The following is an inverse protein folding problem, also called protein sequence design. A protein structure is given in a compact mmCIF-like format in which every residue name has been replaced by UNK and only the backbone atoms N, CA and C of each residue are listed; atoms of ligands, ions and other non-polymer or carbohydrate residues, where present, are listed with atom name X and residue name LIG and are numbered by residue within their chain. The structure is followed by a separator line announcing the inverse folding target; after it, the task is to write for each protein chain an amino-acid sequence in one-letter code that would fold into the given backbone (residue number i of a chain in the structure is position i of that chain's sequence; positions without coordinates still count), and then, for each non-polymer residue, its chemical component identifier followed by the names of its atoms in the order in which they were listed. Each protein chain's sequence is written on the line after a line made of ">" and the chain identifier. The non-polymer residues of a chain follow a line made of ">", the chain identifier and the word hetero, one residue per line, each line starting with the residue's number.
data_IF_477382994306
#
_entry.id   IF_477382994306
#
_cell.length_a   1.000
_cell.length_b   1.000
_cell.length_c   1.000
_cell.angle_alpha   90.00
_cell.angle_beta   90.00
_cell.angle_gamma   90.00
#
_symmetry.space_group_name_H-M   'P 1'
#
loop_
_entity.id
_entity.type
_entity.pdbx_description
1 polymer ?
#
# COMPACT_ATOMS: atom_id res chain seq x y z
N UNK A 1 67.49 24.52 -31.15
CA UNK A 1 67.98 25.70 -30.23
C UNK A 1 66.27 26.71 -30.30
N UNK A 2 65.71 26.90 -28.77
CA UNK A 2 63.78 27.17 -28.82
C UNK A 2 63.98 28.73 -28.59
N UNK A 3 63.13 28.82 -29.31
CA UNK A 3 62.28 30.53 -29.43
C UNK A 3 62.28 31.00 -28.59
N UNK A 4 62.22 29.80 -27.24
CA UNK A 4 61.39 30.59 -25.60
C UNK A 4 63.10 30.56 -24.87
N UNK A 5 64.20 30.05 -25.25
CA UNK A 5 65.38 30.72 -24.94
C UNK A 5 66.04 31.98 -25.21
N UNK A 6 65.85 32.19 -26.49
CA UNK A 6 66.29 33.63 -26.83
C UNK A 6 65.40 34.77 -26.45
N UNK A 7 63.90 34.33 -26.08
CA UNK A 7 63.29 35.33 -25.75
C UNK A 7 63.68 35.85 -24.35
N UNK A 8 64.01 34.60 -23.31
CA UNK A 8 64.44 34.45 -21.86
C UNK A 8 65.78 35.50 -22.06
N UNK A 9 66.65 35.35 -22.70
CA UNK A 9 68.06 35.98 -22.80
C UNK A 9 67.85 37.31 -23.11
N UNK A 10 66.71 37.73 -24.17
CA UNK A 10 66.82 38.91 -24.56
C UNK A 10 65.99 39.56 -23.64
N UNK A 11 65.21 39.50 -22.95
CA UNK A 11 64.37 39.73 -21.60
C UNK A 11 65.29 39.91 -20.62
N UNK A 12 66.08 39.44 -20.11
CA UNK A 12 67.12 39.30 -19.09
C UNK A 12 68.08 40.54 -19.03
N UNK A 13 68.93 40.77 -20.63
CA UNK A 13 69.71 41.64 -21.16
C UNK A 13 68.63 42.91 -20.89
N UNK A 14 67.61 42.85 -21.54
CA UNK A 14 66.86 43.95 -21.45
C UNK A 14 66.30 44.78 -20.20
N UNK A 15 66.28 43.53 -19.06
CA UNK A 15 66.19 44.25 -17.77
C UNK A 15 67.06 44.32 -16.80
N UNK A 16 68.14 43.95 -17.43
CA UNK A 16 69.84 44.27 -16.57
C UNK A 16 69.75 46.04 -17.06
N UNK A 17 69.27 46.31 -18.48
CA UNK A 17 70.26 47.90 -18.81
C UNK A 17 68.96 48.74 -17.74
N UNK A 18 67.95 48.27 -17.37
CA UNK A 18 67.34 49.50 -17.00
C UNK A 18 67.70 49.47 -15.12
N UNK A 19 68.27 50.66 -14.79
CA UNK A 19 68.77 51.22 -13.76
C UNK A 19 67.57 51.70 -12.81
N UNK A 20 66.91 50.54 -11.96
CA UNK A 20 65.52 50.72 -11.44
C UNK A 20 66.23 50.91 -9.90
N UNK A 21 66.15 52.29 -9.97
CA UNK A 21 66.10 53.12 -8.60
C UNK A 21 65.14 52.59 -7.55
N UNK A 22 66.18 52.32 -6.74
CA UNK A 22 65.35 51.52 -5.26
C UNK A 22 64.04 51.58 -4.71
N UNK A 23 63.65 50.53 -4.96
CA UNK A 23 61.90 50.03 -4.41
C UNK A 23 61.44 51.00 -3.90
N UNK A 24 60.52 52.28 -3.80
CA UNK A 24 59.90 53.17 -3.24
C UNK A 24 58.64 51.88 -2.03
N UNK A 25 58.36 50.87 -1.92
CA UNK A 25 57.18 50.42 -1.23
C UNK A 25 57.68 48.96 -0.35
N UNK A 26 58.78 49.52 0.54
CA UNK A 26 58.88 48.44 1.50
C UNK A 26 58.24 47.97 2.23
N UNK A 27 56.62 49.20 2.34
CA UNK A 27 55.40 48.15 3.02
C UNK A 27 54.48 47.40 2.32
N UNK A 28 54.69 47.41 0.52
CA UNK A 28 53.88 46.01 0.19
C UNK A 28 54.57 45.18 0.52
N UNK A 29 55.82 44.72 0.19
CA UNK A 29 56.56 43.33 0.76
C UNK A 29 56.34 43.25 2.39
N UNK A 30 55.94 43.75 3.29
CA UNK A 30 55.50 43.51 3.94
C UNK A 30 53.88 42.95 4.51
N UNK A 31 53.09 43.63 3.44
CA UNK A 31 52.10 43.02 3.66
C UNK A 31 51.58 42.02 3.24
N UNK A 32 52.45 41.52 2.20
CA UNK A 32 52.40 40.66 1.04
C UNK A 32 53.41 39.14 1.67
N UNK A 33 53.88 38.92 2.73
CA UNK A 33 54.45 38.08 3.55
C UNK A 33 53.75 37.74 4.26
N UNK A 34 52.51 38.82 4.96
CA UNK A 34 51.47 38.32 6.47
C UNK A 34 50.36 38.07 5.13
N UNK A 35 49.89 37.88 3.89
CA UNK A 35 49.16 37.89 3.29
C UNK A 35 49.56 36.47 2.69
N UNK A 36 50.80 35.79 2.44
CA UNK A 36 50.95 33.95 2.36
C UNK A 36 50.95 33.66 3.81
N UNK A 37 51.22 34.21 4.31
CA UNK A 37 51.33 33.77 5.63
C UNK A 37 49.70 33.28 6.47
N UNK A 38 49.11 33.81 6.34
CA UNK A 38 47.49 34.02 6.03
C UNK A 38 46.77 33.18 5.45
N UNK A 39 47.15 33.14 4.27
CA UNK A 39 46.70 32.19 3.06
C UNK A 39 47.00 30.82 3.57
N UNK A 40 48.17 30.03 4.16
CA UNK A 40 48.27 28.57 3.91
C UNK A 40 47.74 28.62 5.51
N UNK A 41 47.86 29.58 6.97
CA UNK A 41 46.53 29.18 7.77
C UNK A 41 45.54 29.02 7.20
N UNK A 42 44.34 29.99 6.59
CA UNK A 42 42.81 29.52 6.02
C UNK A 42 43.03 28.83 4.88
N UNK A 43 44.20 27.92 3.98
CA UNK A 43 43.90 26.81 3.27
C UNK A 43 43.95 25.40 4.30
N UNK A 44 44.50 25.57 5.28
CA UNK A 44 44.81 24.22 6.02
C UNK A 44 43.49 24.21 7.15
N UNK A 45 42.57 25.67 6.92
CA UNK A 45 41.67 26.02 8.16
C UNK A 45 40.24 25.20 6.89
N UNK A 46 40.38 25.60 5.56
CA UNK A 46 39.62 25.40 4.54
C UNK A 46 39.16 23.91 4.23
N UNK A 47 40.51 23.18 4.00
CA UNK A 47 41.23 22.06 3.80
C UNK A 47 40.22 21.18 5.29
N UNK A 48 40.64 21.18 6.64
CA UNK A 48 39.57 20.85 7.20
C UNK A 48 37.96 20.84 7.32
N UNK A 49 37.92 22.14 6.84
CA UNK A 49 36.15 22.58 6.47
C UNK A 49 35.35 21.71 5.25
N UNK A 50 36.74 21.47 4.27
CA UNK A 50 35.90 20.76 3.37
C UNK A 50 36.02 19.09 3.85
N UNK A 51 36.97 19.25 4.16
CA UNK A 51 36.92 17.23 4.79
C UNK A 51 35.26 17.23 5.84
N UNK A 52 35.59 18.35 6.76
CA UNK A 52 34.15 18.38 7.86
C UNK A 52 33.16 18.08 6.68
N UNK A 53 32.84 18.87 6.24
CA UNK A 53 31.78 19.17 5.19
C UNK A 53 31.69 18.06 4.35
N UNK A 54 32.54 17.31 3.73
CA UNK A 54 32.59 15.93 3.27
C UNK A 54 32.23 14.74 4.45
N UNK A 55 32.82 15.12 5.46
CA UNK A 55 32.40 14.08 6.30
C UNK A 55 31.07 14.07 7.47
N UNK A 56 30.32 15.49 7.14
CA UNK A 56 29.07 15.30 7.95
C UNK A 56 28.47 15.22 6.58
N UNK A 57 28.40 15.23 5.37
CA UNK A 57 27.42 14.35 4.08
C UNK A 57 27.60 13.68 3.66
N UNK A 58 28.63 12.39 4.23
CA UNK A 58 28.37 11.23 4.67
C UNK A 58 28.61 10.38 6.48
N UNK A 59 28.15 11.17 6.89
CA UNK A 59 27.44 11.33 8.55
C UNK A 59 28.29 10.39 8.91
N UNK A 60 29.48 10.81 9.11
CA UNK A 60 31.11 10.71 9.79
C UNK A 60 31.22 10.96 11.13
N UNK A 61 30.77 12.72 10.98
CA UNK A 61 30.76 13.50 11.93
C UNK A 61 29.33 14.04 12.31
N UNK A 62 29.13 14.09 13.52
CA UNK A 62 27.45 14.75 14.10
C UNK A 62 27.64 16.34 13.44
N UNK A 63 26.76 16.85 13.22
CA UNK A 63 26.25 18.20 12.52
C UNK A 63 25.64 18.73 13.98
N UNK A 64 26.65 20.26 14.70
CA UNK A 64 25.88 20.91 15.51
C UNK A 64 24.24 21.76 15.37
N UNK A 65 23.77 21.29 16.30
CA UNK A 65 21.75 21.40 16.46
C UNK A 65 21.74 22.88 15.75
N UNK A 66 22.87 24.10 15.69
CA UNK A 66 22.92 25.58 15.31
C UNK A 66 22.91 25.95 14.04
N UNK A 67 23.48 24.37 12.97
CA UNK A 67 23.97 24.36 11.69
C UNK A 67 22.79 24.60 10.81
N UNK A 68 22.80 25.82 9.70
CA UNK A 68 21.52 26.07 8.66
C UNK A 68 21.34 24.40 7.79
N UNK A 69 19.98 24.20 7.73
CA UNK A 69 19.65 23.23 7.10
C UNK A 69 18.70 23.52 6.05
N UNK A 70 18.68 22.50 4.89
CA UNK A 70 17.96 22.94 3.89
C UNK A 70 16.49 22.03 4.44
N UNK A 71 15.24 23.03 4.44
CA UNK A 71 14.25 22.25 4.70
C UNK A 71 13.53 22.02 3.97
N UNK A 72 13.30 20.33 3.26
CA UNK A 72 12.61 20.14 2.12
C UNK A 72 10.75 20.53 2.22
N UNK A 73 10.12 21.13 1.78
CA UNK A 73 8.77 21.62 2.12
C UNK A 73 8.27 20.81 2.36
N UNK A 74 6.88 20.89 3.48
CA UNK A 74 6.33 19.90 4.17
C UNK A 74 4.84 20.34 3.41
N UNK A 75 4.32 19.35 2.35
CA UNK A 75 2.87 19.73 1.95
C UNK A 75 1.87 20.24 2.58
N UNK A 76 1.73 19.48 3.74
CA UNK A 76 0.77 19.40 4.07
C UNK A 76 0.48 19.93 6.05
N UNK A 77 0.58 21.71 5.83
CA UNK A 77 0.73 22.33 7.37
C UNK A 77 -0.81 21.89 8.16
N UNK A 78 -2.20 20.95 7.62
CA UNK A 78 -3.41 21.30 7.93
C UNK A 78 -2.92 20.61 9.11
N UNK A 79 -2.59 19.02 8.59
CA UNK A 79 -3.14 18.36 9.64
C UNK A 79 -1.45 17.83 10.57
N UNK A 80 -0.47 18.88 10.80
CA UNK A 80 0.82 19.39 11.37
C UNK A 80 0.39 20.27 12.70
N UNK A 81 -0.32 21.16 12.27
CA UNK A 81 -0.96 22.24 13.03
C UNK A 81 -2.07 22.12 14.22
N UNK A 82 -2.18 20.99 14.41
CA UNK A 82 -3.49 20.11 15.24
C UNK A 82 -2.98 20.54 16.41
N UNK A 83 -3.78 20.27 17.18
CA UNK A 83 -3.06 20.13 19.14
C UNK A 83 -3.15 18.43 19.16
N UNK A 84 -2.25 17.90 20.23
CA UNK A 84 -2.41 16.83 20.71
C UNK A 84 -3.63 16.35 20.74
N UNK A 85 -4.35 15.08 20.37
CA UNK A 85 -5.88 14.59 20.74
C UNK A 85 -5.52 13.34 20.92
N UNK A 86 -6.86 12.59 21.25
CA UNK A 86 -6.75 11.32 21.58
C UNK A 86 -6.75 11.59 23.48
N UNK A 87 -7.13 10.26 23.97
CA UNK A 87 -6.91 9.74 25.41
C UNK A 87 -6.19 10.57 26.15
N UNK A 88 -4.40 10.16 25.76
CA UNK A 88 -3.56 10.81 26.07
C UNK A 88 -3.06 12.02 25.97
N UNK A 89 -4.21 12.78 25.19
CA UNK A 89 -3.61 14.25 25.23
C UNK A 89 -3.10 15.23 25.75
N UNK A 90 -3.36 14.92 26.90
CA UNK A 90 -3.05 15.80 28.77
C UNK A 90 -2.20 15.19 29.42
N UNK A 91 -1.74 13.62 28.97
CA UNK A 91 -0.64 12.57 30.19
C UNK A 91 0.42 13.22 29.65
N UNK A 92 1.13 14.82 30.02
CA UNK A 92 2.41 15.48 29.69
C UNK A 92 3.43 14.62 30.30
N UNK A 93 3.34 13.48 31.16
CA UNK A 93 4.66 12.81 31.95
C UNK A 93 4.92 11.87 31.10
N UNK A 94 3.69 11.26 30.27
CA UNK A 94 4.08 10.00 29.09
C UNK A 94 4.65 10.51 27.87
N UNK A 95 3.78 11.74 27.57
CA UNK A 95 4.43 12.38 26.03
C UNK A 95 5.82 12.76 26.22
N UNK A 96 6.45 13.29 27.25
CA UNK A 96 7.60 13.17 27.71
C UNK A 96 8.81 12.48 27.82
N UNK A 97 7.97 11.19 28.37
CA UNK A 97 8.40 10.16 28.13
C UNK A 97 8.92 9.61 26.65
N UNK A 98 7.71 9.56 26.13
CA UNK A 98 7.86 9.14 24.60
C UNK A 98 8.96 9.77 23.53
N UNK A 99 8.71 11.24 23.65
CA UNK A 99 9.75 12.01 23.54
C UNK A 99 11.24 11.87 23.35
N UNK A 100 11.72 11.28 24.83
CA UNK A 100 12.77 11.17 25.35
C UNK A 100 13.33 9.18 24.90
N UNK A 101 12.20 8.91 24.82
CA UNK A 101 12.12 7.04 24.07
C UNK A 101 12.04 7.42 22.90
N UNK A 102 11.88 7.97 21.40
CA UNK A 102 11.89 8.01 20.21
C UNK A 102 13.97 7.81 19.61
N UNK A 103 13.77 7.26 19.01
CA UNK A 103 15.31 6.68 18.64
C UNK A 103 15.97 7.06 17.46
N UNK A 104 16.84 7.48 16.48
CA UNK A 104 17.55 7.45 16.03
C UNK A 104 17.22 6.76 14.16
N UNK A 105 16.87 6.79 12.98
CA UNK A 105 16.32 6.28 12.33
C UNK A 105 17.22 5.08 11.43
N UNK A 106 18.07 4.36 12.35
CA UNK A 106 19.39 3.64 11.18
C UNK A 106 18.76 3.05 10.01
N UNK A 107 18.91 3.25 9.02
CA UNK A 107 18.50 2.28 7.37
C UNK A 107 20.26 2.21 6.85
N UNK A 108 20.56 0.76 6.40
CA UNK A 108 21.73 0.33 5.91
C UNK A 108 22.61 1.74 5.11
N UNK A 109 21.25 2.60 4.69
CA UNK A 109 21.93 3.49 3.23
C UNK A 109 22.09 4.80 3.95
N UNK A 110 21.13 4.93 5.14
CA UNK A 110 21.18 6.76 5.31
C UNK A 110 20.89 6.97 6.67
N UNK A 111 21.68 6.93 7.61
CA UNK A 111 21.44 7.43 8.98
C UNK A 111 20.82 8.99 9.45
N UNK A 112 19.59 8.62 9.61
CA UNK A 112 18.61 9.84 9.80
C UNK A 112 18.69 9.88 11.23
N UNK A 113 19.03 11.43 11.13
CA UNK A 113 19.16 11.56 13.37
C UNK A 113 17.87 12.27 13.35
N UNK A 114 17.92 12.36 15.04
CA UNK A 114 16.36 13.36 15.30
C UNK A 114 17.29 14.33 15.23
N UNK A 115 16.68 15.58 14.35
CA UNK A 115 17.21 16.95 14.52
C UNK A 115 17.30 17.58 15.75
N UNK A 116 16.28 17.33 16.47
CA UNK A 116 16.07 18.81 17.50
C UNK A 116 14.65 17.80 17.90
N UNK A 117 15.20 17.08 19.46
CA UNK A 117 13.95 16.18 20.06
C UNK A 117 13.09 16.98 20.60
N UNK A 118 13.21 18.30 21.00
CA UNK A 118 12.26 19.55 21.35
C UNK A 118 11.23 19.65 20.32
N UNK A 119 11.53 19.72 19.19
CA UNK A 119 10.66 20.08 17.94
C UNK A 119 9.64 18.93 17.90
N UNK A 120 9.88 17.42 18.28
CA UNK A 120 8.73 16.73 18.10
C UNK A 120 7.74 16.66 18.89
N UNK A 121 6.63 16.68 18.14
CA UNK A 121 5.45 16.87 18.58
C UNK A 121 4.54 15.70 17.89
N UNK A 122 3.52 15.90 19.00
CA UNK A 122 2.50 14.56 19.03
C UNK A 122 0.95 14.91 18.24
N UNK A 123 0.76 14.11 16.98
CA UNK A 123 -0.66 14.71 16.73
C UNK A 123 -1.89 13.70 17.15
N UNK A 124 -1.46 13.08 18.14
CA UNK A 124 -2.33 11.82 18.21
C UNK A 124 -1.99 10.59 19.55
N UNK A 125 -2.47 10.80 20.76
CA UNK A 125 -1.97 9.88 21.36
C UNK A 125 -3.50 9.06 22.61
N UNK A 126 -3.01 7.90 22.55
CA UNK A 126 -4.76 7.25 23.19
C UNK A 126 -4.38 6.02 23.24
N UNK A 127 -5.08 5.34 24.47
CA UNK A 127 -5.12 3.85 24.65
C UNK A 127 -6.69 3.61 23.78
N UNK A 128 -6.50 2.66 23.00
CA UNK A 128 -7.85 2.30 22.05
C UNK A 128 -7.89 0.51 22.07
N UNK A 129 -8.92 -0.29 23.09
CA UNK A 129 -9.08 -0.76 23.22
C UNK A 129 -7.49 -1.55 24.24
N UNK A 130 -7.43 -2.80 24.25
CA UNK A 130 -5.78 -3.11 24.62
C UNK A 130 -4.39 -2.91 23.69
N UNK A 131 -4.57 -1.38 23.19
CA UNK A 131 -3.63 -1.45 22.17
C UNK A 131 -3.35 0.41 22.90
N UNK A 132 -2.49 0.72 23.50
CA UNK A 132 -1.55 2.08 23.15
C UNK A 132 -0.97 2.67 22.01
N UNK A 133 -1.77 3.78 21.49
CA UNK A 133 -1.15 4.17 19.76
C UNK A 133 -0.57 5.48 20.11
N UNK A 134 0.13 6.07 19.27
CA UNK A 134 0.82 7.47 19.47
C UNK A 134 1.38 7.56 17.82
N UNK A 135 1.03 9.13 17.11
CA UNK A 135 1.30 9.81 16.26
C UNK A 135 2.60 10.50 16.63
N UNK A 136 3.85 10.56 16.38
CA UNK A 136 4.68 11.66 16.35
C UNK A 136 5.02 11.94 14.96
N UNK A 137 5.11 13.34 15.14
CA UNK A 137 5.96 14.37 14.09
C UNK A 137 7.47 14.67 14.34
N UNK A 138 8.09 13.42 13.59
CA UNK A 138 9.69 13.64 14.09
C UNK A 138 10.80 14.55 13.08
N UNK A 139 11.61 15.66 13.39
CA UNK A 139 12.09 16.07 12.85
C UNK A 139 13.18 15.55 12.43
N UNK A 140 13.61 15.11 11.04
CA UNK A 140 15.03 14.05 11.10
C UNK A 140 16.00 14.54 9.95
N UNK A 141 17.08 14.45 10.33
CA UNK A 141 18.07 15.10 9.78
C UNK A 141 19.26 14.18 8.75
N UNK A 142 19.36 14.45 8.05
CA UNK A 142 21.10 13.81 7.22
C UNK A 142 21.65 14.51 6.86
N UNK A 143 22.86 15.02 7.38
CA UNK A 143 23.89 15.98 7.03
C UNK A 143 23.08 17.06 7.73
N UNK A 144 22.74 18.21 6.14
CA UNK A 144 22.16 19.90 5.94
C UNK A 144 20.77 19.60 5.95
N UNK A 145 20.09 18.34 5.49
CA UNK A 145 19.17 17.98 4.75
C UNK A 145 18.26 17.53 6.18
N UNK A 146 16.77 18.34 6.47
CA UNK A 146 16.24 17.91 7.79
C UNK A 146 14.94 17.84 7.06
N UNK A 147 14.21 16.26 7.04
CA UNK A 147 13.15 15.84 6.59
C UNK A 147 12.37 15.17 7.57
N UNK A 148 11.03 15.88 7.83
CA UNK A 148 10.34 15.27 8.91
C UNK A 148 9.22 14.57 8.53
N UNK A 149 8.78 13.23 9.43
CA UNK A 149 8.35 11.78 9.21
C UNK A 149 7.28 11.99 10.39
N UNK A 150 6.51 11.61 10.00
CA UNK A 150 5.31 10.81 10.75
C UNK A 150 5.75 9.13 10.89
N UNK A 151 5.52 9.15 12.21
CA UNK A 151 5.79 7.99 12.73
C UNK A 151 4.59 7.52 13.75
N UNK A 152 4.37 6.27 13.33
CA UNK A 152 3.19 5.44 14.35
C UNK A 152 3.93 4.60 15.36
N UNK A 153 4.07 4.42 16.42
CA UNK A 153 4.22 3.79 17.75
C UNK A 153 2.91 3.22 18.48
N UNK A 154 3.05 1.55 18.60
CA UNK A 154 2.35 0.97 19.47
C UNK A 154 2.89 0.29 20.62
N UNK A 155 2.10 -0.31 21.14
CA UNK A 155 2.23 -1.12 22.44
C UNK A 155 0.81 -1.76 23.25
N UNK A 156 0.90 -2.28 24.44
CA UNK A 156 -0.03 -2.72 25.01
C UNK A 156 -0.86 -1.37 25.84
N UNK A 157 -2.03 -1.17 26.32
CA UNK A 157 -2.88 -0.63 26.85
C UNK A 157 -2.00 -0.59 27.80
N UNK A 158 -1.60 1.01 28.30
CA UNK A 158 -1.09 1.37 30.25
C UNK A 158 0.37 1.08 29.60
N UNK A 159 1.15 0.61 28.44
CA UNK A 159 2.62 0.83 28.28
C UNK A 159 3.51 1.77 28.48
N UNK A 160 4.38 1.55 29.35
CA UNK A 160 5.27 2.93 29.34
C UNK A 160 5.72 3.39 28.22
N UNK A 161 6.17 4.53 28.01
CA UNK A 161 7.11 5.39 27.20
C UNK A 161 8.36 4.10 26.73
N UNK A 162 9.04 3.29 27.07
CA UNK A 162 9.76 2.77 26.78
C UNK A 162 9.83 1.16 25.82
N UNK A 163 8.56 0.66 26.55
CA UNK A 163 7.70 -0.05 25.59
C UNK A 163 7.30 -0.05 23.94
N UNK A 164 6.77 1.41 23.95
CA UNK A 164 6.51 2.03 22.87
C UNK A 164 7.35 1.25 21.49
N UNK A 165 7.08 0.66 20.40
CA UNK A 165 7.29 -0.01 19.85
C UNK A 165 6.81 0.93 18.22
N UNK A 166 7.95 1.24 17.38
CA UNK A 166 7.97 2.06 16.14
C UNK A 166 6.98 0.79 15.03
N UNK A 167 6.46 1.16 14.38
CA UNK A 167 5.68 0.00 13.55
C UNK A 167 4.88 0.45 11.93
N UNK A 168 4.78 2.18 11.95
CA UNK A 168 4.88 2.97 10.42
C UNK A 168 5.30 4.06 10.39
N UNK A 169 6.08 4.16 8.99
CA UNK A 169 6.39 5.70 8.53
C UNK A 169 5.23 6.10 7.34
N UNK A 170 4.95 7.27 7.70
CA UNK A 170 3.98 7.87 6.84
C UNK A 170 4.36 9.39 6.44
N UNK A 171 4.06 9.25 5.05
CA UNK A 171 4.71 10.59 4.75
C UNK A 171 3.96 12.00 5.04
N UNK A 172 4.69 13.22 5.81
CA UNK A 172 3.86 14.51 6.36
C UNK A 172 3.58 15.14 5.19
N UNK A 173 3.26 14.98 3.78
CA UNK A 173 2.28 15.18 2.76
C UNK A 173 1.21 14.66 3.01
N UNK A 174 1.09 13.74 3.55
CA UNK A 174 -0.98 13.02 3.21
C UNK A 174 -1.86 14.10 4.30
N UNK A 175 -2.90 14.36 3.58
CA UNK A 175 -4.14 14.81 4.10
C UNK A 175 -4.27 14.11 5.73
N UNK A 176 -4.24 12.63 5.72
CA UNK A 176 -4.56 12.22 7.27
C UNK A 176 -3.65 11.04 7.12
N UNK A 177 -3.67 10.40 7.93
CA UNK A 177 -3.00 8.75 8.44
C UNK A 177 -3.66 7.98 9.27
N UNK A 178 -3.61 6.99 8.50
CA UNK A 178 -4.25 6.08 9.31
C UNK A 178 -3.28 4.85 10.05
N UNK A 179 -3.48 4.17 11.42
CA UNK A 179 -3.21 2.96 11.41
C UNK A 179 -4.13 2.13 12.03
N UNK A 180 -4.04 0.85 11.35
CA UNK A 180 -4.69 -0.40 11.34
C UNK A 180 -4.04 -1.74 11.45
N UNK A 181 -4.11 -1.72 12.80
CA UNK A 181 -3.64 -3.28 13.20
C UNK A 181 -4.87 -4.34 13.67
N UNK A 182 -5.07 -5.47 12.88
CA UNK A 182 -5.56 -6.42 12.69
C UNK A 182 -5.25 -7.58 13.04
N UNK A 183 -6.20 -8.85 13.97
CA UNK A 183 -5.36 -9.71 14.53
C UNK A 183 -6.27 -11.03 13.87
N UNK A 184 -5.78 -12.29 13.55
CA UNK A 184 -6.12 -13.17 13.45
C UNK A 184 -7.36 -13.82 14.75
N UNK A 185 -6.60 -13.83 16.10
CA UNK A 185 -6.79 -14.41 16.81
C UNK A 185 -8.01 -13.19 17.70
N UNK A 186 -6.71 -12.08 18.05
CA UNK A 186 -7.05 -10.81 18.91
C UNK A 186 -8.28 -9.77 18.34
N UNK A 187 -8.80 -9.00 19.23
CA UNK A 187 -9.45 -7.95 18.64
C UNK A 187 -7.63 -6.68 18.01
N UNK A 188 -8.17 -6.26 16.99
CA UNK A 188 -7.34 -5.14 16.34
C UNK A 188 -7.79 -3.36 16.59
N UNK A 189 -7.04 -2.50 16.27
CA UNK A 189 -7.42 -1.27 16.22
C UNK A 189 -7.33 -1.06 14.62
N UNK A 190 -8.47 0.64 14.48
CA UNK A 190 -8.48 1.58 13.73
C UNK A 190 -7.99 2.43 14.36
N UNK A 191 -6.94 3.35 13.66
CA UNK A 191 -7.13 4.55 13.43
C UNK A 191 -6.94 5.79 12.82
N UNK A 192 -7.74 6.75 12.44
CA UNK A 192 -7.38 7.86 11.66
C UNK A 192 -7.44 9.11 12.06
N UNK A 193 -6.50 9.83 11.65
CA UNK A 193 -5.85 11.11 11.91
C UNK A 193 -6.05 12.11 10.31
N UNK A 194 -7.14 12.41 10.65
CA UNK A 194 -6.66 14.04 9.60
C UNK A 194 -6.89 15.42 10.77
N UNK A 195 -6.95 16.82 9.60
CA UNK A 195 -6.67 17.61 9.69
C UNK A 195 -7.85 18.57 10.85
N UNK A 196 -7.60 18.91 11.93
CA UNK A 196 -8.55 19.81 12.90
C UNK A 196 -9.50 20.55 11.99
N UNK A 197 -10.94 20.60 12.42
CA UNK A 197 -12.39 20.42 11.64
C UNK A 197 -12.18 20.09 10.55
N UNK A 198 -12.46 18.98 10.45
CA UNK A 198 -12.57 17.63 9.79
C UNK A 198 -13.31 16.96 10.29
N UNK A 199 -14.18 16.06 10.00
CA UNK A 199 -14.78 14.65 10.65
C UNK A 199 -14.59 13.39 10.06
N UNK A 200 -13.42 12.49 11.05
CA UNK A 200 -13.67 11.52 10.32
C UNK A 200 -14.31 10.40 11.15
N UNK A 201 -14.39 9.46 9.86
CA UNK A 201 -15.27 7.95 9.98
C UNK A 201 -14.33 6.99 9.64
N UNK A 202 -14.94 5.81 10.68
CA UNK A 202 -14.29 4.45 10.08
C UNK A 202 -15.18 3.79 9.94
N UNK A 203 -15.74 3.02 9.25
CA UNK A 203 -16.42 1.48 8.51
C UNK A 203 -15.42 -0.07 9.08
N UNK A 204 -15.41 -0.47 9.64
CA UNK A 204 -14.87 -1.40 10.51
C UNK A 204 -14.70 -2.59 9.75
N UNK A 205 -15.85 -2.77 8.74
CA UNK A 205 -15.60 -3.96 8.08
C UNK A 205 -16.76 -3.83 6.87
N UNK A 206 -17.37 -5.08 6.38
CA UNK A 206 -18.23 -5.69 5.74
C UNK A 206 -18.06 -7.00 5.68
N UNK A 207 -19.85 -7.50 5.34
CA UNK A 207 -20.07 -8.92 5.11
C UNK A 207 -20.65 -8.90 3.77
N UNK A 208 -20.07 -10.09 3.11
CA UNK A 208 -20.60 -10.21 1.78
C UNK A 208 -22.06 -11.44 2.35
N UNK A 209 -23.53 -10.55 2.12
CA UNK A 209 -24.60 -10.97 2.04
C UNK A 209 -24.86 -12.13 0.82
N UNK A 210 -25.87 -12.78 1.56
CA UNK A 210 -26.88 -14.04 0.75
C UNK A 210 -27.55 -13.57 -0.42
N UNK A 211 -27.75 -11.90 -0.62
CA UNK A 211 -28.27 -11.62 -1.29
C UNK A 211 -27.47 -11.13 -2.20
N UNK A 212 -26.24 -11.55 -2.71
CA UNK A 212 -25.23 -11.05 -3.55
C UNK A 212 -24.50 -9.39 -3.50
N UNK A 213 -24.83 -9.33 -1.74
CA UNK A 213 -24.22 -7.47 -2.08
C UNK A 213 -23.32 -7.21 -0.72
N UNK A 214 -22.40 -6.28 -0.93
CA UNK A 214 -21.74 -5.96 0.40
C UNK A 214 -22.42 -5.35 1.20
N UNK A 215 -22.52 -5.63 2.58
CA UNK A 215 -22.96 -4.95 3.77
C UNK A 215 -21.96 -4.34 4.41
N UNK A 216 -21.48 -3.07 4.15
CA UNK A 216 -20.92 -2.56 5.13
C UNK A 216 -21.07 -2.30 6.61
N UNK A 217 -20.43 -2.74 7.51
CA UNK A 217 -20.91 -2.25 8.73
C UNK A 217 -20.86 -0.64 9.41
N UNK A 218 -21.30 -0.37 10.27
CA UNK A 218 -21.88 0.58 10.39
C UNK A 218 -20.82 1.85 10.70
N UNK A 219 -20.53 2.72 10.23
CA UNK A 219 -19.38 3.70 10.65
C UNK A 219 -19.51 3.80 11.86
N UNK A 220 -18.40 3.98 12.52
CA UNK A 220 -17.76 4.58 13.74
C UNK A 220 -17.55 6.23 13.57
N UNK A 221 -18.35 7.23 13.50
CA UNK A 221 -18.06 8.59 13.72
C UNK A 221 -17.31 8.91 14.47
N UNK A 222 -16.23 9.74 14.53
CA UNK A 222 -15.23 10.67 15.77
C UNK A 222 -16.45 12.07 15.98
N UNK A 223 -15.99 12.69 16.78
CA UNK A 223 -16.16 14.18 17.25
C UNK A 223 -16.64 15.04 15.90
N UNK A 224 -17.37 15.64 15.67
CA UNK A 224 -17.57 16.37 14.20
C UNK A 224 -16.00 17.82 15.10
N UNK A 225 -15.33 17.85 13.73
CA UNK A 225 -14.43 18.67 14.02
C UNK A 225 -13.18 18.27 14.82
N UNK A 226 -12.75 17.01 15.20
CA UNK A 226 -11.81 16.80 16.20
C UNK A 226 -11.14 16.16 14.51
N UNK A 227 -11.06 15.74 13.47
CA UNK A 227 -10.51 15.17 12.02
C UNK A 227 -9.96 13.91 12.80
N UNK A 228 -10.68 13.08 13.93
CA UNK A 228 -10.40 11.64 14.93
C UNK A 228 -11.22 10.84 14.58
N UNK A 229 -11.19 9.28 14.36
CA UNK A 229 -12.06 8.18 14.70
C UNK A 229 -11.19 7.39 14.79
N UNK A 230 -11.88 6.37 16.13
CA UNK A 230 -10.73 5.01 16.59
C UNK A 230 -11.93 4.29 16.59
N UNK A 231 -11.73 2.87 16.11
CA UNK A 231 -12.55 2.01 17.05
C UNK A 231 -11.51 0.87 17.28
N UNK A 232 -12.22 -0.40 17.71
CA UNK A 232 -11.64 -2.05 18.10
C UNK A 232 -12.10 -2.21 16.98
N UNK A 233 -11.48 -3.51 16.53
CA UNK A 233 -11.67 -4.43 15.36
C UNK A 233 -11.55 -5.49 15.65
N UNK A 234 -12.70 -6.50 15.17
CA UNK A 234 -13.38 -7.45 15.78
C UNK A 234 -11.73 -8.45 15.02
N UNK A 235 -11.31 -9.78 15.92
CA UNK A 235 -10.26 -10.86 15.01
C UNK A 235 -10.90 -11.10 13.64
N UNK A 236 -9.89 -10.88 12.76
CA UNK A 236 -10.40 -11.12 11.61
C UNK A 236 -9.68 -11.83 10.75
N UNK A 237 -9.61 -13.12 10.34
CA UNK A 237 -8.71 -13.95 9.60
C UNK A 237 -7.94 -13.38 8.07
N UNK A 238 -7.76 -12.22 7.96
CA UNK A 238 -7.71 -11.54 6.63
C UNK A 238 -7.71 -9.63 6.73
N UNK A 239 -7.06 -8.98 5.77
CA UNK A 239 -7.46 -7.68 6.19
C UNK A 239 -9.30 -7.52 6.51
N UNK A 240 -9.41 -6.78 7.85
CA UNK A 240 -10.67 -6.50 7.93
C UNK A 240 -11.31 -5.45 6.70
N UNK A 241 -11.22 -5.06 5.66
CA UNK A 241 -11.93 -4.33 5.05
C UNK A 241 -12.12 -2.80 5.25
N UNK A 242 -11.00 -2.82 6.58
CA UNK A 242 -11.69 -1.17 6.96
C UNK A 242 -11.36 -0.03 5.72
N UNK A 243 -13.00 0.84 5.88
CA UNK A 243 -12.92 1.91 4.84
C UNK A 243 -13.03 3.24 5.90
N UNK A 244 -11.89 3.84 5.69
CA UNK A 244 -11.55 5.29 6.68
C UNK A 244 -11.79 6.82 5.68
N UNK A 245 -12.87 7.54 6.24
CA UNK A 245 -13.50 8.43 5.41
C UNK A 245 -13.22 10.02 6.32
N UNK A 246 -12.64 11.07 5.27
CA UNK A 246 -12.72 12.30 6.44
C UNK A 246 -13.62 13.35 5.42
N UNK A 247 -14.43 13.87 6.11
CA UNK A 247 -15.28 14.96 5.71
C UNK A 247 -14.86 16.20 6.13
N UNK A 248 -14.74 17.13 5.18
CA UNK A 248 -13.81 18.39 5.54
C UNK A 248 -15.18 19.51 4.51
N UNK A 249 -15.25 20.66 4.79
CA UNK A 249 -16.30 21.84 4.31
C UNK A 249 -17.14 21.43 3.02
N UNK A 250 -17.51 20.42 3.98
CA UNK A 250 -19.55 18.91 3.31
C UNK A 250 -18.47 18.34 2.06
N UNK A 251 -17.49 17.58 1.48
CA UNK A 251 -16.85 17.24 1.17
C UNK A 251 -16.05 15.96 2.08
N UNK A 252 -16.47 14.14 1.64
CA UNK A 252 -16.16 13.50 2.06
C UNK A 252 -14.57 12.73 0.96
N UNK A 253 -14.01 11.87 1.60
CA UNK A 253 -12.88 11.61 0.92
C UNK A 253 -12.34 10.24 1.43
N UNK A 254 -12.05 9.44 0.65
CA UNK A 254 -11.92 8.04 1.07
C UNK A 254 -10.37 8.03 1.27
N UNK A 255 -9.62 7.85 2.34
CA UNK A 255 -8.29 7.97 2.97
C UNK A 255 -7.61 6.53 2.69
N UNK A 256 -8.32 5.45 3.10
CA UNK A 256 -7.54 4.24 3.30
C UNK A 256 -8.99 3.20 2.86
N UNK A 257 -8.87 2.28 2.26
CA UNK A 257 -9.40 0.76 1.64
C UNK A 257 -9.01 -0.63 1.64
N UNK A 258 -9.22 -1.41 3.00
CA UNK A 258 -8.77 -1.96 2.14
C UNK A 258 -7.05 -2.28 2.69
N UNK A 259 -7.01 -1.85 4.02
CA UNK A 259 -5.32 -1.72 3.96
C UNK A 259 -4.80 -1.99 5.65
N UNK A 260 -4.67 -3.55 5.59
CA UNK A 260 -4.83 -4.14 7.06
C UNK A 260 -3.47 -5.39 7.45
N UNK A 261 -2.24 -4.85 7.10
CA UNK A 261 -1.61 -6.61 7.53
C UNK A 261 -1.76 -7.33 8.44
N UNK A 262 -1.97 -8.61 7.43
CA UNK A 262 -2.84 -9.59 8.73
C UNK A 262 -1.78 -10.36 8.42
N UNK A 263 -1.07 -11.43 9.66
CA UNK A 263 -0.11 -12.16 9.94
C UNK A 263 -1.09 -13.59 10.81
N UNK A 264 -1.44 -14.15 9.56
CA UNK A 264 -1.81 -15.72 10.20
C UNK A 264 -1.18 -16.71 10.16
N UNK A 265 -1.21 -17.57 10.96
CA UNK A 265 -0.71 -18.74 10.69
C UNK A 265 -1.03 -19.91 9.78
N UNK A 266 -0.65 -20.13 8.69
CA UNK A 266 -1.04 -20.80 7.76
C UNK A 266 -1.95 -22.01 8.09
N UNK A 267 -3.06 -22.87 7.82
CA UNK A 267 -3.59 -23.65 8.18
C UNK A 267 -2.62 -24.70 8.27
N UNK A 268 -3.25 -26.03 8.69
CA UNK A 268 -2.15 -27.78 9.16
C UNK A 268 -2.44 -27.64 7.15
N UNK A 269 -1.01 -27.86 5.98
CA UNK A 269 -1.33 -28.07 5.25
C UNK A 269 -1.77 -29.41 4.82
N UNK A 270 -1.79 -30.46 5.68
CA UNK A 270 -2.65 -31.67 5.52
C UNK A 270 -4.68 -31.20 5.26
N UNK A 271 -4.80 -30.78 6.57
CA UNK A 271 -5.97 -30.12 6.85
C UNK A 271 -6.79 -29.32 5.20
N UNK A 272 -5.60 -28.72 4.76
CA UNK A 272 -5.60 -27.85 3.49
C UNK A 272 -5.94 -28.79 2.51
N UNK A 273 -4.62 -29.75 2.34
CA UNK A 273 -5.38 -30.54 0.95
C UNK A 273 -6.11 -31.47 1.02
N UNK A 274 -7.01 -32.14 2.45
CA UNK A 274 -7.97 -33.01 2.22
C UNK A 274 -9.31 -31.57 1.72
N UNK A 275 -9.10 -31.06 2.37
CA UNK A 275 -10.17 -29.74 1.60
C UNK A 275 -10.03 -29.44 0.17
N UNK A 276 -8.81 -29.42 0.08
CA UNK A 276 -8.74 -29.34 -1.79
C UNK A 276 -9.31 -30.74 -2.50
N UNK A 277 -8.57 -31.62 -2.28
CA UNK A 277 -9.40 -33.16 -2.23
C UNK A 277 -10.47 -33.47 -2.53
N UNK A 278 -11.76 -33.16 -1.41
CA UNK A 278 -12.42 -32.98 -1.80
C UNK A 278 -13.21 -31.72 -2.34
N UNK A 279 -13.22 -30.83 -2.46
CA UNK A 279 -13.46 -29.74 -3.36
C UNK A 279 -13.14 -30.46 -5.10
N UNK A 280 -12.14 -31.41 -5.69
CA UNK A 280 -11.38 -31.73 -7.21
C UNK A 280 -12.60 -32.96 -7.21
N UNK A 281 -12.72 -33.21 -6.20
CA UNK A 281 -13.28 -34.74 -6.37
C UNK A 281 -12.51 -35.69 -7.75
N UNK A 282 -12.96 -36.06 -8.69
CA UNK A 282 -12.24 -37.16 -9.76
C UNK A 282 -11.10 -35.63 -10.61
N UNK A 283 -11.55 -34.70 -10.61
CA UNK A 283 -10.90 -33.46 -11.33
C UNK A 283 -9.14 -33.80 -11.18
N UNK A 284 -8.43 -33.51 -12.37
CA UNK A 284 -7.34 -33.15 -12.31
C UNK A 284 -6.52 -31.87 -12.64
N UNK A 285 -6.13 -31.46 -11.28
CA UNK A 285 -5.41 -30.22 -10.76
C UNK A 285 -4.18 -30.21 -10.08
N UNK A 286 -3.06 -29.51 -10.40
CA UNK A 286 -1.84 -29.87 -8.57
C UNK A 286 -2.42 -29.14 -8.05
N UNK A 287 -2.34 -29.83 -6.55
CA UNK A 287 -2.41 -29.20 -5.28
C UNK A 287 -1.54 -28.17 -5.27
N UNK A 288 -0.16 -28.07 -5.31
CA UNK A 288 1.01 -26.89 -5.44
C UNK A 288 0.15 -25.78 -5.89
N UNK A 289 -0.32 -25.95 -6.80
CA UNK A 289 -1.27 -24.38 -7.83
C UNK A 289 -2.40 -24.43 -7.14
N UNK A 290 -3.41 -25.14 -6.95
CA UNK A 290 -4.45 -25.16 -6.37
C UNK A 290 -4.83 -24.03 -5.14
N UNK A 291 -3.41 -24.26 -4.07
CA UNK A 291 -3.65 -24.32 -2.53
C UNK A 291 -3.46 -22.83 -2.35
N UNK A 292 -2.18 -22.08 -2.95
CA UNK A 292 -1.98 -20.62 -3.01
C UNK A 292 -3.07 -19.96 -4.06
N UNK A 293 -4.24 -20.56 -4.76
CA UNK A 293 -4.77 -19.49 -5.35
C UNK A 293 -6.15 -19.55 -4.64
N UNK A 294 -6.71 -20.78 -3.81
CA UNK A 294 -7.88 -20.64 -2.68
C UNK A 294 -6.96 -20.08 -1.34
N UNK A 295 -5.80 -20.23 -0.72
CA UNK A 295 -5.17 -19.04 0.06
C UNK A 295 -5.83 -17.67 -0.39
N UNK A 296 -5.52 -16.98 -1.33
CA UNK A 296 -5.71 -15.89 -1.64
C UNK A 296 -7.12 -15.22 -1.65
N UNK A 297 -7.86 -16.56 -2.43
CA UNK A 297 -9.55 -16.36 -2.21
C UNK A 297 -10.03 -15.97 -1.03
N UNK A 298 -9.31 -16.76 0.29
CA UNK A 298 -9.99 -17.08 1.43
C UNK A 298 -9.69 -15.92 2.28
N UNK A 299 -8.56 -14.84 1.88
CA UNK A 299 -7.82 -13.88 2.05
C UNK A 299 -8.79 -12.95 1.75
N UNK A 300 -8.79 -12.66 0.51
CA UNK A 300 -9.59 -11.96 0.16
C UNK A 300 -11.15 -11.82 0.19
N UNK A 301 -11.83 -13.21 1.03
CA UNK A 301 -13.02 -13.44 1.47
C UNK A 301 -12.99 -13.04 3.15
N UNK A 302 -12.03 -12.76 3.51
CA UNK A 302 -11.84 -12.64 4.90
C UNK A 302 -12.81 -13.98 5.61
N UNK A 303 -12.19 -15.25 5.09
CA UNK A 303 -12.59 -16.39 5.68
C UNK A 303 -11.15 -16.82 6.03
N UNK A 304 -11.63 -18.11 6.99
CA UNK A 304 -10.99 -19.19 7.60
C UNK A 304 -11.23 -20.37 6.29
N UNK A 305 -10.32 -21.32 6.36
CA UNK A 305 -10.55 -22.99 5.49
C UNK A 305 -11.62 -23.35 5.98
N UNK A 306 -11.94 -23.25 7.45
CA UNK A 306 -12.77 -24.11 8.71
C UNK A 306 -13.83 -23.23 8.41
N UNK A 307 -14.43 -22.24 7.93
CA UNK A 307 -15.68 -21.39 8.31
C UNK A 307 -15.86 -21.47 6.61
N UNK A 308 -15.46 -21.73 5.31
CA UNK A 308 -15.57 -21.58 4.01
C UNK A 308 -16.27 -22.99 3.55
N UNK A 309 -17.21 -22.94 2.67
CA UNK A 309 -16.98 -24.10 1.90
C UNK A 309 -16.34 -23.71 0.65
N UNK A 310 -15.69 -24.50 0.22
CA UNK A 310 -15.12 -24.60 -0.87
C UNK A 310 -15.36 -25.38 -2.20
N UNK A 311 -15.84 -25.40 -3.34
CA UNK A 311 -16.21 -25.88 -4.62
C UNK A 311 -15.32 -25.76 -5.81
N UNK A 312 -14.87 -26.65 -6.30
CA UNK A 312 -14.46 -26.47 -7.60
C UNK A 312 -15.60 -26.83 -8.63
N UNK A 313 -15.56 -25.78 -9.68
CA UNK A 313 -16.78 -25.58 -10.52
C UNK A 313 -16.14 -26.20 -12.08
N UNK A 314 -14.89 -26.17 -11.98
CA UNK A 314 -14.33 -26.39 -13.70
C UNK A 314 -13.15 -26.28 -12.83
N UNK A 315 -12.59 -27.34 -13.74
CA UNK A 315 -11.00 -27.16 -14.35
C UNK A 315 -10.73 -27.29 -15.97
N UNK A 316 -9.34 -26.91 -16.28
CA UNK A 316 -9.05 -27.02 -17.77
C UNK A 316 -7.68 -26.25 -18.03
N UNK A 317 -7.54 -25.53 -18.94
CA UNK A 317 -6.75 -24.78 -19.81
C UNK A 317 -7.14 -23.51 -19.94
N UNK A 318 -6.50 -22.39 -19.92
CA UNK A 318 -6.61 -20.74 -20.43
C UNK A 318 -5.23 -20.99 -21.04
N UNK A 319 -5.10 -20.33 -22.15
CA UNK A 319 -3.47 -20.35 -23.10
C UNK A 319 -3.11 -21.18 -22.93
N UNK A 320 -2.89 -22.55 -22.59
CA UNK A 320 -1.98 -23.88 -22.49
C UNK A 320 -1.66 -23.71 -21.04
N UNK A 321 -2.18 -22.93 -19.93
CA UNK A 321 -2.08 -23.46 -19.11
C UNK A 321 -2.83 -24.23 -17.94
N UNK A 322 -2.95 -24.35 -17.05
CA UNK A 322 -3.83 -24.99 -15.71
C UNK A 322 -4.61 -23.79 -15.42
N UNK A 323 -6.04 -24.19 -15.00
CA UNK A 323 -7.08 -23.16 -15.04
C UNK A 323 -8.08 -23.64 -14.26
N UNK A 324 -8.71 -22.79 -13.38
CA UNK A 324 -9.78 -23.05 -12.45
C UNK A 324 -10.51 -22.22 -12.22
N UNK A 325 -11.59 -22.48 -11.89
CA UNK A 325 -13.02 -21.97 -11.62
C UNK A 325 -13.50 -22.28 -10.17
N UNK A 326 -12.91 -21.79 -8.96
CA UNK A 326 -13.68 -22.03 -7.73
C UNK A 326 -14.28 -21.21 -6.60
N UNK A 327 -15.29 -21.32 -6.10
CA UNK A 327 -16.49 -20.53 -4.95
C UNK A 327 -16.10 -21.34 -3.82
N UNK A 328 -15.97 -20.07 -2.88
CA UNK A 328 -15.87 -19.83 -1.75
C UNK A 328 -17.07 -19.48 -0.50
N UNK A 329 -17.75 -19.85 -0.01
CA UNK A 329 -19.06 -19.69 0.92
C UNK A 329 -18.95 -19.31 2.43
N UNK A 330 -19.02 -18.41 2.99
CA UNK A 330 -19.36 -18.13 4.56
C UNK A 330 -20.41 -18.99 4.66
N UNK A 331 -21.26 -19.80 5.76
CA UNK A 331 -22.51 -20.39 6.36
C UNK A 331 -23.14 -18.78 6.23
N UNK A 332 -24.34 -18.72 5.89
CA UNK A 332 -25.31 -17.55 5.43
C UNK A 332 -24.81 -16.63 5.06
N UNK A 333 -23.72 -16.49 4.10
CA UNK A 333 -23.04 -15.29 3.07
C UNK A 333 -23.65 -15.44 1.90
N UNK A 334 -22.67 -14.79 0.50
CA UNK A 334 -22.81 -14.71 -0.50
C UNK A 334 -21.95 -15.73 -0.95
N UNK A 335 -21.91 -15.83 -1.88
CA UNK A 335 -20.96 -16.76 -2.82
C UNK A 335 -19.71 -16.18 -3.92
N UNK A 336 -18.61 -16.37 -3.20
CA UNK A 336 -17.10 -15.58 -3.73
C UNK A 336 -16.53 -16.68 -5.15
N UNK A 337 -16.86 -15.98 -5.93
CA UNK A 337 -16.26 -16.91 -7.65
C UNK A 337 -15.04 -16.55 -7.47
N UNK A 338 -14.18 -17.00 -8.34
CA UNK A 338 -12.81 -16.81 -8.11
C UNK A 338 -12.69 -17.85 -9.88
N UNK A 339 -11.53 -17.18 -10.69
CA UNK A 339 -10.93 -17.82 -11.37
C UNK A 339 -9.86 -17.93 -11.54
N UNK A 340 -8.86 -18.40 -11.97
CA UNK A 340 -7.42 -18.53 -11.83
C UNK A 340 -6.55 -19.17 -12.79
N UNK A 341 -5.38 -18.73 -13.82
CA UNK A 341 -4.65 -20.15 -14.27
C UNK A 341 -3.50 -19.63 -14.05
N UNK A 342 -2.17 -20.40 -14.58
CA UNK A 342 -0.97 -20.31 -14.35
C UNK A 342 -0.24 -19.46 -15.42
N UNK A 343 0.55 -18.89 -15.58
CA UNK A 343 1.33 -18.43 -16.36
C UNK A 343 2.53 -18.45 -16.31
N UNK A 344 3.64 -17.72 -17.94
CA UNK A 344 5.11 -17.56 -17.69
C UNK A 344 5.53 -17.10 -16.62
N UNK A 345 4.88 -16.30 -15.77
CA UNK A 345 5.51 -15.42 -14.82
C UNK A 345 5.15 -15.80 -13.47
N UNK A 346 3.84 -16.94 -13.11
CA UNK A 346 3.78 -17.26 -12.06
C UNK A 346 2.29 -17.65 -12.16
N UNK A 347 1.02 -16.68 -11.96
CA UNK A 347 -0.66 -17.05 -11.59
C UNK A 347 -0.78 -16.08 -12.00
N UNK A 348 -2.26 -15.52 -12.26
CA UNK A 348 -2.89 -14.64 -12.53
C UNK A 348 -4.05 -15.02 -12.26
N UNK A 349 -4.77 -14.02 -11.58
CA UNK A 349 -6.59 -13.99 -11.45
C UNK A 349 -7.47 -13.48 -12.22
N UNK A 350 -8.07 -13.88 -13.04
CA UNK A 350 -9.20 -13.21 -14.26
C UNK A 350 -10.51 -12.96 -13.79
N UNK A 351 -10.78 -13.35 -12.71
CA UNK A 351 -12.39 -13.20 -12.27
C UNK A 351 -12.17 -13.27 -10.40
N UNK A 352 -13.15 -12.18 -10.12
CA UNK A 352 -13.71 -12.29 -9.15
C UNK A 352 -15.47 -11.53 -8.98
N UNK A 353 -15.83 -11.97 -8.23
CA UNK A 353 -17.46 -12.28 -8.56
C UNK A 353 -18.28 -12.89 -7.56
N UNK A 354 -19.07 -11.42 -6.63
CA UNK A 354 -20.03 -12.28 -5.58
C UNK A 354 -21.57 -12.83 -6.22
N UNK A 355 -21.93 -13.55 -5.75
CA UNK A 355 -23.40 -14.26 -6.17
C UNK A 355 -24.15 -14.25 -5.10
N UNK A 356 -25.07 -14.26 -5.26
CA UNK A 356 -26.60 -14.61 -4.22
C UNK A 356 -26.08 -15.93 -3.96
N UNK A 357 -26.07 -16.12 -2.73
CA UNK A 357 -26.53 -17.71 -2.07
C UNK A 357 -27.35 -18.24 -2.59
N UNK A 358 -28.24 -17.92 -2.72
CA UNK A 358 -29.48 -18.77 -3.87
C UNK A 358 -29.33 -19.07 -5.31
N UNK A 359 -28.99 -20.37 -5.90
CA UNK A 359 -28.96 -20.72 -7.27
C UNK A 359 -27.49 -20.45 -7.65
N UNK A 360 -26.72 -19.72 -6.94
CA UNK A 360 -25.32 -19.74 -7.17
C UNK A 360 -24.82 -21.01 -7.96
N UNK A 361 -24.94 -22.25 -7.77
CA UNK A 361 -24.68 -23.11 -8.31
C UNK A 361 -25.51 -23.24 -9.41
N UNK A 362 -26.14 -22.82 -9.98
CA UNK A 362 -27.63 -23.27 -10.84
C UNK A 362 -26.56 -22.09 -12.41
N UNK A 363 -25.84 -20.67 -11.92
CA UNK A 363 -25.99 -19.84 -12.64
C UNK A 363 -24.11 -20.44 -13.71
N UNK A 364 -24.82 -19.63 -15.27
CA UNK A 364 -23.21 -19.58 -15.48
C UNK A 364 -22.30 -18.79 -14.91
N UNK A 365 -20.96 -19.04 -14.73
CA UNK A 365 -20.09 -17.55 -14.68
C UNK A 365 -19.02 -17.53 -15.98
N UNK A 366 -18.67 -16.11 -16.59
CA UNK A 366 -17.72 -15.54 -17.12
C UNK A 366 -17.28 -14.69 -17.07
N UNK A 367 -15.63 -14.84 -17.49
CA UNK A 367 -14.61 -13.76 -17.52
C UNK A 367 -13.62 -13.29 -18.20
N UNK A 368 -13.57 -12.21 -18.90
CA UNK A 368 -13.12 -11.33 -19.48
C UNK A 368 -11.14 -11.99 -19.76
N UNK A 369 -10.47 -12.04 -21.07
CA UNK A 369 -8.86 -12.26 -21.25
C UNK A 369 -8.35 -11.00 -21.05
N UNK A 370 -7.48 -10.92 -20.54
CA UNK A 370 -6.32 -10.50 -20.90
C UNK A 370 -5.19 -10.95 -21.99
N UNK A 371 -4.37 -9.87 -22.59
CA UNK A 371 -3.54 -11.09 -23.54
C UNK A 371 -2.02 -11.37 -22.90
N UNK A 372 -1.96 -12.51 -22.87
CA UNK A 372 -0.28 -13.52 -21.90
C UNK A 372 0.66 -12.88 -21.56
N UNK A 373 1.05 -12.77 -20.15
CA UNK A 373 1.96 -11.82 -20.12
C UNK A 373 1.53 -10.79 -20.13
N UNK A 374 0.28 -9.81 -20.15
CA UNK A 374 0.38 -8.42 -20.32
C UNK A 374 -0.83 -8.01 -19.36
N UNK A 375 -0.86 -6.80 -19.40
CA UNK A 375 -2.32 -5.93 -18.77
C UNK A 375 -2.83 -5.39 -20.05
N UNK A 376 -2.77 -5.74 -21.29
CA UNK A 376 -3.70 -5.53 -22.31
C UNK A 376 -5.25 -6.17 -22.61
N UNK A 377 -5.72 -5.72 -22.63
CA UNK A 377 -7.49 -6.28 -22.40
C UNK A 377 -7.60 -6.75 -24.07
N UNK A 378 -8.22 -7.82 -23.88
CA UNK A 378 -8.96 -8.49 -25.59
C UNK A 378 -10.08 -8.62 -25.57
N UNK A 379 -10.71 -9.15 -26.81
CA UNK A 379 -11.92 -9.07 -26.71
C UNK A 379 -12.65 -10.44 -25.99
N UNK A 380 -11.76 -11.33 -25.85
CA UNK A 380 -11.94 -12.99 -25.31
C UNK A 380 -12.89 -12.45 -24.27
N UNK A 381 -13.53 -13.49 -23.87
CA UNK A 381 -14.67 -14.34 -22.92
C UNK A 381 -14.29 -15.86 -22.71
N UNK A 382 -14.27 -16.00 -21.38
CA UNK A 382 -14.39 -17.31 -21.35
C UNK A 382 -15.88 -17.85 -20.51
N UNK A 383 -16.26 -18.61 -20.59
CA UNK A 383 -17.71 -18.97 -19.97
C UNK A 383 -18.20 -20.01 -19.58
N UNK A 384 -17.79 -20.62 -17.97
CA UNK A 384 -18.71 -21.83 -17.86
C UNK A 384 -19.87 -22.24 -17.84
N UNK A 385 -20.41 -22.82 -18.29
CA UNK A 385 -21.96 -23.49 -17.80
C UNK A 385 -21.91 -24.11 -16.78
N UNK A 386 -23.17 -24.27 -15.81
CA UNK A 386 -23.48 -24.89 -14.66
C UNK A 386 -23.41 -26.47 -14.81
N UNK A 387 -23.80 -27.32 -14.56
CA UNK A 387 -24.41 -28.40 -14.52
C UNK A 387 -25.48 -29.29 -14.72
N UNK A 388 -25.51 -29.30 -15.84
CA UNK A 388 -27.23 -30.20 -16.29
C UNK A 388 -28.31 -28.55 -17.47
N UNK A 389 -27.08 -27.52 -17.58
CA UNK A 389 -27.18 -26.84 -18.53
C UNK A 389 -27.30 -27.86 -20.12
N UNK A 390 -28.36 -27.08 -20.86
CA UNK A 390 -28.70 -27.44 -22.33
C UNK A 390 -27.76 -26.43 -23.76
N UNK A 391 -27.98 -25.49 -22.88
CA UNK A 391 -27.25 -23.81 -23.84
C UNK A 391 -27.31 -22.87 -22.90
N UNK A 392 -25.83 -22.29 -23.40
CA UNK A 392 -25.82 -21.06 -22.62
C UNK A 392 -25.39 -19.54 -23.89
N UNK A 393 -26.29 -18.49 -23.43
CA UNK A 393 -26.19 -17.29 -24.33
C UNK A 393 -25.28 -16.26 -23.92
N UNK A 394 -24.73 -15.37 -24.40
CA UNK A 394 -24.19 -14.36 -24.48
C UNK A 394 -25.02 -13.13 -25.01
N UNK A 395 -25.14 -12.17 -24.47
CA UNK A 395 -25.79 -11.03 -24.70
C UNK A 395 -25.55 -9.84 -24.34
N UNK A 396 -25.04 -8.55 -25.45
CA UNK A 396 -24.78 -7.58 -24.88
C UNK A 396 -25.19 -6.68 -25.04
N UNK A 397 -25.36 -5.44 -24.70
CA UNK A 397 -26.54 -4.42 -24.10
C UNK A 397 -27.27 -4.25 -25.89
N UNK A 398 -26.43 -4.57 -27.03
CA UNK A 398 -27.24 -3.89 -27.86
C UNK A 398 -26.49 -5.06 -28.66
N UNK A 399 -27.17 -5.95 -28.41
CA UNK A 399 -26.81 -7.34 -28.97
C UNK A 399 -28.17 -8.54 -29.39
N UNK A 400 -28.33 -9.00 -30.19
CA UNK A 400 -29.65 -10.46 -30.05
C UNK A 400 -28.60 -11.38 -29.50
N UNK A 401 -29.22 -12.00 -28.69
CA UNK A 401 -28.33 -13.42 -27.57
C UNK A 401 -27.35 -14.35 -28.67
N UNK A 402 -26.38 -14.29 -28.67
CA UNK A 402 -25.66 -15.23 -29.10
C UNK A 402 -25.11 -16.61 -28.30
N UNK A 403 -25.28 -17.72 -28.83
CA UNK A 403 -25.56 -19.17 -28.30
C UNK A 403 -23.27 -19.41 -28.57
N UNK A 404 -23.09 -19.35 -26.98
CA UNK A 404 -22.06 -19.84 -27.06
C UNK A 404 -21.96 -21.71 -26.62
N UNK A 405 -21.12 -21.85 -27.66
CA UNK A 405 -20.21 -23.21 -28.05
C UNK A 405 -19.87 -23.52 -26.35
N UNK A 406 -20.18 -24.90 -26.00
CA UNK A 406 -19.62 -25.27 -24.94
C UNK A 406 -19.27 -26.37 -25.80
N UNK A 407 -17.94 -26.99 -24.94
CA UNK A 407 -17.35 -28.33 -24.45
C UNK A 407 -17.94 -29.15 -23.44
N UNK A 408 -17.59 -30.32 -23.64
CA UNK A 408 -17.80 -31.54 -22.44
C UNK A 408 -17.50 -31.21 -21.04
N UNK A 409 -16.31 -30.37 -21.36
CA UNK A 409 -15.31 -29.90 -19.88
C UNK A 409 -17.17 -28.95 -19.15
N UNK A 410 -18.33 -28.15 -19.86
CA UNK A 410 -18.98 -27.78 -19.98
C UNK A 410 -18.08 -26.11 -20.10
N UNK A 411 -17.07 -25.81 -20.83
CA UNK A 411 -16.35 -24.38 -21.02
C UNK A 411 -16.49 -24.26 -22.53
N UNK A 412 -16.95 -22.91 -22.97
CA UNK A 412 -17.00 -22.39 -23.72
C UNK A 412 -15.79 -20.90 -24.20
N UNK A 413 -16.06 -20.38 -25.37
CA UNK A 413 -15.38 -19.04 -25.53
C UNK A 413 -16.23 -18.38 -26.49
N UNK A 414 -16.38 -17.19 -26.03
CA UNK A 414 -17.26 -15.83 -26.76
C UNK A 414 -16.40 -14.93 -27.13
N UNK A 415 -16.74 -14.05 -27.72
CA UNK A 415 -16.30 -12.56 -28.03
C UNK A 415 -16.98 -11.26 -27.89
N UNK A 416 -16.67 -10.53 -27.09
CA UNK A 416 -17.28 -9.14 -26.02
C UNK A 416 -16.22 -8.07 -26.27
N UNK A 417 -16.31 -6.90 -26.97
CA UNK A 417 -15.87 -5.94 -27.01
C UNK A 417 -15.49 -5.16 -25.74
N UNK A 418 -13.91 -5.29 -25.45
CA UNK A 418 -13.41 -4.97 -23.98
C UNK A 418 -13.90 -4.47 -22.93
N UNK A 419 -14.93 -3.10 -23.41
CA UNK A 419 -15.74 -2.37 -22.52
C UNK A 419 -17.48 -2.13 -22.61
N UNK A 420 -17.72 -3.17 -23.41
CA UNK A 420 -18.96 -3.54 -23.42
C UNK A 420 -19.60 -4.32 -22.48
N UNK A 421 -20.58 -3.84 -21.65
CA UNK A 421 -21.59 -4.98 -20.76
C UNK A 421 -22.16 -5.90 -22.00
N UNK A 422 -22.07 -7.33 -20.98
CA UNK A 422 -22.23 -8.25 -21.22
C UNK A 422 -22.71 -9.44 -20.39
N UNK A 423 -23.74 -9.92 -20.92
CA UNK A 423 -24.90 -10.91 -19.52
C UNK A 423 -24.34 -12.49 -20.23
N UNK A 424 -24.39 -13.45 -19.52
CA UNK A 424 -24.58 -14.73 -19.85
C UNK A 424 -25.55 -15.51 -19.06
N UNK A 425 -26.19 -16.33 -20.07
CA UNK A 425 -27.34 -16.74 -19.53
C UNK A 425 -27.44 -18.56 -20.06
N UNK A 426 -27.45 -19.09 -18.38
CA UNK A 426 -28.02 -20.49 -18.97
C UNK A 426 -29.01 -20.79 -18.72
N UNK A 427 -29.64 -22.28 -19.83
CA UNK A 427 -31.05 -22.83 -20.34
C UNK A 427 -30.72 -24.54 -20.01
N UNK A 428 -31.81 -24.73 -19.41
CA UNK A 428 -32.04 -26.33 -19.45
C UNK A 428 -32.74 -26.63 -20.58
N UNK A 429 -32.39 -27.72 -20.51
CA UNK A 429 -33.16 -28.93 -21.82
C UNK A 429 -34.48 -28.90 -21.84
N UNK A 430 -35.37 -28.54 -21.12
CA UNK A 430 -36.85 -27.95 -21.71
C UNK A 430 -36.81 -26.36 -22.05
N UNK A 431 -35.96 -25.78 -21.98
CA UNK A 431 -35.37 -24.23 -22.51
C UNK A 431 -35.98 -23.13 -21.42
N UNK A 432 -36.29 -23.88 -20.19
CA UNK A 432 -36.46 -23.08 -18.81
C UNK A 432 -35.10 -21.98 -18.36
N UNK A 433 -34.60 -20.96 -18.26
CA UNK A 433 -33.65 -20.30 -17.79
C UNK A 433 -33.04 -20.85 -16.31
N UNK A 434 -31.61 -21.25 -16.48
CA UNK A 434 -31.56 -21.80 -14.87
C UNK A 434 -30.70 -20.58 -14.37
N UNK A 435 -30.38 -19.54 -15.22
CA UNK A 435 -30.08 -18.44 -14.37
C UNK A 435 -28.76 -17.33 -15.21
N UNK A 436 -28.77 -16.32 -14.95
CA UNK A 436 -27.48 -15.22 -15.52
C UNK A 436 -26.84 -14.59 -14.48
N UNK A 437 -25.17 -14.45 -15.31
CA UNK A 437 -24.33 -13.71 -14.63
C UNK A 437 -23.82 -12.75 -15.70
N UNK A 438 -23.63 -11.23 -15.32
CA UNK A 438 -22.79 -10.22 -15.99
C UNK A 438 -21.26 -10.80 -16.06
N UNK A 439 -20.91 -10.80 -17.18
CA UNK A 439 -19.32 -10.75 -17.30
C UNK A 439 -18.59 -9.18 -16.89
N UNK A 440 -17.57 -9.76 -16.23
CA UNK A 440 -17.24 -8.59 -15.48
C UNK A 440 -16.50 -7.93 -16.31
N UNK A 441 -16.39 -6.27 -15.94
CA UNK A 441 -15.04 -5.27 -17.10
C UNK A 441 -13.93 -6.13 -16.32
N UNK A 442 -12.86 -5.50 -17.09
CA UNK A 442 -11.78 -6.05 -16.30
C UNK A 442 -11.06 -5.29 -15.24
N UNK A 443 -10.99 -6.09 -14.02
CA UNK A 443 -10.41 -5.90 -12.96
C UNK A 443 -9.29 -5.74 -12.89
N UNK A 444 -8.52 -3.96 -12.24
CA UNK A 444 -7.35 -4.32 -11.63
C UNK A 444 -6.89 -4.66 -10.72
N UNK A 445 -7.74 -5.29 -9.65
CA UNK A 445 -7.82 -6.24 -8.78
C UNK A 445 -7.41 -5.32 -7.31
N UNK A 446 -7.99 -4.22 -7.55
CA UNK A 446 -8.25 -3.15 -6.34
C UNK A 446 -9.87 -2.82 -5.81
N UNK A 447 -10.00 -3.14 -4.51
CA UNK A 447 -11.35 -2.76 -3.76
C UNK A 447 -12.29 -4.18 -3.35
N UNK A 448 -13.33 -3.93 -3.04
CA UNK A 448 -14.14 -5.12 -2.39
C UNK A 448 -14.84 -5.41 -3.10
N UNK A 449 -15.27 -7.16 -3.36
CA UNK A 449 -15.47 -7.73 -3.99
C UNK A 449 -17.06 -7.62 -4.35
N UNK A 450 -17.52 -7.26 -5.13
CA UNK A 450 -18.81 -6.30 -5.27
C UNK A 450 -19.53 -5.53 -5.10
N UNK A 451 -18.48 -4.94 -4.73
CA UNK A 451 -18.70 -3.47 -4.08
C UNK A 451 -19.56 -3.19 -5.36
N UNK A 452 -18.82 -2.69 -6.21
CA UNK A 452 -19.58 -2.42 -7.96
C UNK A 452 -20.36 -3.13 -8.66
N UNK A 453 -21.69 -2.64 -9.50
CA UNK A 453 -22.30 -4.01 -9.88
C UNK A 453 -21.79 -4.60 -10.86
N UNK A 454 -21.27 -3.87 -11.45
CA UNK A 454 -19.71 -4.90 -12.13
C UNK A 454 -19.28 -6.62 -11.91
N UNK A 455 -19.04 -6.27 -10.20
CA UNK A 455 -18.35 -7.53 -9.78
C UNK A 455 -19.39 -8.58 -8.60
N UNK A 456 -20.83 -7.72 -8.58
CA UNK A 456 -21.92 -8.60 -8.10
C UNK A 456 -23.34 -9.22 -9.09
N UNK A 457 -23.77 -10.90 -8.57
CA UNK A 457 -24.82 -10.55 -9.32
C UNK A 457 -26.26 -10.58 -7.59
N UNK A 458 -27.45 -9.67 -8.09
CA UNK A 458 -28.41 -9.33 -6.98
C UNK A 458 -29.56 -10.03 -7.59
N UNK A 459 -30.31 -10.89 -7.14
CA UNK A 459 -31.44 -11.15 -7.29
C UNK A 459 -32.91 -10.28 -8.30
#
# INVERSE_FOLDING_TARGET
>A
MNIETELRAGLIETAGELDLRLDPWTSFQRRETRHRRNRLIRAGVAAAAVTALAGMQAGVVPVPGWAPTIALAVGNEALLNGPVRGSLAGDTAFLAGMRAQIRDIDNPDQNWRIGDRSKIRFLYAADVGDKRVVLAYVPLRFGFVTKPQLLWYDGAAGSDPAEMVAVANVDPAQRATQYVMASFDDPGVAVLVGPPGSTATISPGYEFGADGRVHDDPAVSGVPGSGIAETVLPPAPGDPGVTMTLTQDGRSTVVAQGEGGSGGSLPDEKVFDAALSKALGDRVLDHNLLRPWVQMGLDTGQMRLADARLVVRWTGEVNGQQAVLFTLQKAGGGVLAFAWHGSSAGSREDLRLLLPAAGSDRRPIAWRMYAEGSQVPTDQVIVIAPAGAARVTLTSVSGDPEKVAIDHSGKGKATVAPGAAATVTAYAADGSEMGSTPVPPFDDGTGIIGQTPGTRVVP
#
